data_IF_618166650707
#
_entry.id   IF_618166650707
#
_cell.length_a   1.000
_cell.length_b   1.000
_cell.length_c   1.000
_cell.angle_alpha   90.00
_cell.angle_beta   90.00
_cell.angle_gamma   90.00
#
_symmetry.space_group_name_H-M   'P 1'
#
loop_
_entity.id
_entity.type
_entity.pdbx_description
1 polymer ?
#
# COMPACT_ATOMS: atom_id res chain seq x y z
N UNK A 1 62.90 2.88 -4.73
CA UNK A 1 61.60 3.10 -5.08
C UNK A 1 61.10 3.08 -4.13
N UNK A 2 60.08 3.82 -3.40
CA UNK A 2 59.18 3.00 -2.46
C UNK A 2 57.85 2.85 -3.32
N UNK A 3 56.86 1.92 -2.64
CA UNK A 3 55.15 1.96 -3.06
C UNK A 3 55.38 0.41 -3.46
N UNK A 4 55.16 -0.69 -2.44
CA UNK A 4 54.17 -1.60 -2.79
C UNK A 4 53.23 -1.29 -1.76
N UNK A 5 51.97 -0.44 -1.62
CA UNK A 5 50.60 -1.11 -1.08
C UNK A 5 50.53 -2.59 -0.75
N UNK A 6 50.29 -2.71 0.50
CA UNK A 6 49.83 -4.13 0.97
C UNK A 6 48.32 -3.92 1.05
N UNK A 7 47.68 -4.96 0.00
CA UNK A 7 46.71 -4.51 0.29
C UNK A 7 45.51 -4.52 1.54
N UNK A 8 45.16 -3.71 2.21
CA UNK A 8 44.05 -3.57 3.00
C UNK A 8 43.56 -4.41 3.26
N UNK A 9 43.49 -5.56 4.11
CA UNK A 9 42.13 -6.74 4.49
C UNK A 9 40.91 -6.27 4.52
N UNK A 10 40.70 -4.66 4.29
CA UNK A 10 39.09 -4.34 4.30
C UNK A 10 38.67 -4.73 2.71
N UNK A 11 39.72 -4.45 1.96
CA UNK A 11 39.50 -4.72 0.21
C UNK A 11 38.59 -6.74 0.18
N UNK A 12 39.19 -7.34 0.75
CA UNK A 12 39.16 -8.73 0.88
C UNK A 12 37.47 -9.27 0.80
N UNK A 13 37.26 -7.78 2.07
CA UNK A 13 35.87 -8.16 2.41
C UNK A 13 34.43 -7.63 1.38
N UNK A 14 35.63 -6.84 0.25
CA UNK A 14 34.71 -6.29 -0.76
C UNK A 14 33.59 -7.59 -1.50
N UNK A 15 31.95 -7.76 -1.62
CA UNK A 15 31.62 -8.14 -2.35
C UNK A 15 31.56 -8.13 -3.83
N UNK A 16 31.93 -7.71 -4.32
CA UNK A 16 32.24 -6.99 -6.00
C UNK A 16 33.96 -6.97 -6.50
N UNK A 17 34.89 -7.62 -5.28
CA UNK A 17 36.19 -7.49 -5.73
C UNK A 17 36.38 -8.69 -6.84
N UNK A 18 37.51 -8.63 -7.77
CA UNK A 18 37.66 -9.42 -8.18
C UNK A 18 38.43 -10.31 -7.41
N UNK A 19 38.49 -11.53 -7.37
CA UNK A 19 39.05 -12.99 -7.14
C UNK A 19 40.74 -12.87 -6.80
N UNK A 20 40.92 -13.07 -6.15
CA UNK A 20 42.77 -12.94 -5.83
C UNK A 20 43.08 -13.69 -6.80
N UNK A 21 44.47 -13.20 -7.11
CA UNK A 21 44.98 -14.07 -8.63
C UNK A 21 46.04 -15.40 -7.49
N UNK A 22 45.59 -16.81 -8.47
CA UNK A 22 46.20 -17.99 -8.19
C UNK A 22 45.37 -19.13 -7.38
N UNK A 23 44.06 -18.41 -7.52
CA UNK A 23 42.85 -19.60 -6.81
C UNK A 23 42.17 -20.74 -8.43
N UNK A 24 41.92 -21.72 -8.44
CA UNK A 24 41.26 -22.13 -9.55
C UNK A 24 40.12 -21.71 -9.77
N UNK A 25 39.61 -21.44 -10.90
CA UNK A 25 38.43 -20.94 -11.20
C UNK A 25 36.87 -21.86 -10.73
N UNK A 26 36.52 -21.18 -10.17
CA UNK A 26 34.71 -21.35 -9.28
C UNK A 26 33.88 -20.96 -9.64
N UNK A 27 32.56 -21.46 -9.52
CA UNK A 27 31.48 -21.20 -9.93
C UNK A 27 31.41 -19.75 -9.18
N UNK A 28 30.51 -18.74 -9.61
CA UNK A 28 30.07 -17.53 -9.21
C UNK A 28 29.16 -17.85 -7.61
N UNK A 29 29.96 -17.49 -6.64
CA UNK A 29 29.03 -17.81 -5.34
C UNK A 29 28.71 -16.45 -4.46
N UNK A 30 27.58 -16.06 -4.22
CA UNK A 30 27.16 -14.78 -3.35
C UNK A 30 27.89 -15.14 -2.18
N UNK A 31 29.17 -14.50 -1.59
CA UNK A 31 29.91 -14.36 -0.17
C UNK A 31 29.23 -13.66 0.96
N UNK A 32 28.26 -14.61 1.90
CA UNK A 32 27.77 -14.45 2.96
C UNK A 32 28.35 -13.13 4.10
N UNK A 33 27.59 -12.33 4.21
CA UNK A 33 28.64 -11.21 5.09
C UNK A 33 28.75 -12.10 6.22
N UNK A 34 30.32 -12.27 6.23
CA UNK A 34 30.71 -13.13 7.60
C UNK A 34 30.16 -12.03 9.17
N UNK A 35 29.15 -12.02 9.93
CA UNK A 35 29.16 -11.30 11.37
C UNK A 35 30.66 -11.92 12.07
N UNK A 36 31.21 -10.36 12.23
CA UNK A 36 32.71 -10.63 13.36
C UNK A 36 32.10 -11.62 14.47
N UNK A 37 33.09 -12.50 14.30
CA UNK A 37 33.25 -13.74 15.58
C UNK A 37 34.08 -13.12 16.30
N UNK A 38 33.37 -12.84 17.12
CA UNK A 38 34.16 -12.08 18.44
C UNK A 38 34.01 -13.80 19.14
N UNK A 39 35.79 -14.08 19.40
CA UNK A 39 35.96 -15.61 19.44
C UNK A 39 35.65 -16.12 21.03
N UNK A 40 35.57 -17.59 20.94
CA UNK A 40 35.77 -18.88 21.85
C UNK A 40 34.43 -19.01 22.43
N UNK A 41 34.05 -20.72 22.13
CA UNK A 41 33.32 -21.12 22.79
C UNK A 41 32.77 -22.49 22.16
N UNK A 42 33.22 -23.43 22.31
CA UNK A 42 32.44 -24.94 22.46
C UNK A 42 31.50 -25.11 23.07
N UNK A 43 30.03 -25.40 22.47
CA UNK A 43 29.35 -25.58 23.23
C UNK A 43 27.51 -26.23 22.70
N UNK A 44 27.40 -27.05 22.27
CA UNK A 44 26.21 -28.08 21.53
C UNK A 44 25.28 -27.80 22.69
N UNK A 45 24.35 -27.57 22.73
CA UNK A 45 22.74 -27.68 23.71
C UNK A 45 22.19 -27.74 22.68
N UNK A 46 21.22 -28.59 23.22
CA UNK A 46 19.59 -28.62 22.67
C UNK A 46 18.64 -27.84 23.27
N UNK A 47 17.36 -27.70 22.19
CA UNK A 47 17.21 -26.13 22.08
C UNK A 47 15.68 -26.01 22.69
N UNK A 48 15.67 -24.84 22.89
CA UNK A 48 14.71 -23.91 23.78
C UNK A 48 13.15 -23.06 23.25
N UNK A 49 12.29 -23.88 22.79
CA UNK A 49 11.14 -23.57 22.61
C UNK A 49 10.65 -22.11 23.24
N UNK A 50 11.19 -20.99 22.68
CA UNK A 50 10.72 -19.58 22.50
C UNK A 50 11.15 -18.27 23.15
N UNK A 51 11.88 -17.41 22.89
CA UNK A 51 11.76 -16.32 22.76
C UNK A 51 12.55 -15.48 21.15
N UNK A 52 11.94 -14.23 21.26
CA UNK A 52 12.29 -13.29 20.32
C UNK A 52 12.36 -13.77 18.37
N UNK A 53 11.37 -13.52 18.15
CA UNK A 53 11.46 -13.43 16.42
C UNK A 53 12.04 -12.40 16.10
N UNK A 54 13.79 -12.69 15.45
CA UNK A 54 14.35 -11.61 14.91
C UNK A 54 13.62 -10.32 14.31
N UNK A 55 14.03 -9.01 14.10
CA UNK A 55 13.56 -7.89 13.04
C UNK A 55 13.30 -8.73 11.71
N UNK A 56 11.37 -8.80 11.52
CA UNK A 56 10.88 -9.40 10.53
C UNK A 56 11.75 -9.29 9.41
N UNK A 57 12.33 -10.18 8.47
CA UNK A 57 13.57 -9.86 7.06
C UNK A 57 12.49 -9.52 6.22
N UNK A 58 12.95 -8.35 5.87
CA UNK A 58 12.16 -7.82 4.96
C UNK A 58 12.43 -8.76 3.25
N UNK A 59 11.12 -9.42 3.47
CA UNK A 59 11.37 -10.63 1.79
C UNK A 59 10.72 -9.56 0.70
N UNK A 60 11.25 -9.22 -0.62
CA UNK A 60 10.77 -8.88 -1.84
C UNK A 60 9.33 -9.29 -2.01
N UNK A 61 9.64 -10.70 -1.68
CA UNK A 61 8.85 -11.53 -2.74
C UNK A 61 7.62 -12.15 -1.43
N UNK A 62 7.18 -11.16 -0.41
CA UNK A 62 6.33 -11.47 0.26
C UNK A 62 5.32 -10.94 -0.15
N UNK A 63 3.56 -11.79 -0.36
CA UNK A 63 2.56 -11.09 -0.87
C UNK A 63 1.81 -10.30 0.33
N UNK A 64 2.09 -10.47 1.37
CA UNK A 64 1.47 -9.19 1.97
C UNK A 64 2.25 -7.94 2.06
N UNK A 65 3.30 -7.90 1.81
CA UNK A 65 3.82 -6.50 1.77
C UNK A 65 3.80 -5.72 0.63
N UNK A 66 3.37 -6.88 -0.22
CA UNK A 66 2.74 -6.57 -2.06
C UNK A 66 1.68 -5.61 -2.01
N UNK A 67 0.90 -6.25 -1.08
CA UNK A 67 -0.57 -6.03 -1.25
C UNK A 67 -0.78 -4.49 -0.59
N UNK A 68 -0.37 -4.39 0.75
CA UNK A 68 0.07 -3.01 1.29
C UNK A 68 0.18 -1.88 0.53
N UNK A 69 1.72 -2.04 -0.41
CA UNK A 69 1.89 -1.15 -1.33
C UNK A 69 0.98 -0.89 -2.34
N UNK A 70 0.62 -1.67 -2.60
CA UNK A 70 -0.76 -1.65 -3.57
C UNK A 70 -2.08 -1.30 -3.14
N UNK A 71 -2.19 -1.63 -2.21
CA UNK A 71 -3.26 -1.00 -1.48
C UNK A 71 -3.32 1.05 -1.35
N UNK A 72 -2.25 1.31 -0.38
CA UNK A 72 -1.89 3.23 -0.57
C UNK A 72 -1.74 3.26 -1.90
N UNK A 73 -1.07 2.98 -3.10
CA UNK A 73 -1.08 3.71 -4.47
C UNK A 73 -2.45 3.60 -5.19
N UNK A 74 -3.42 2.80 -4.97
CA UNK A 74 -4.52 2.73 -5.88
C UNK A 74 -5.57 3.36 -5.35
N UNK A 75 -5.32 3.39 -3.44
CA UNK A 75 -6.16 4.46 -2.76
C UNK A 75 -5.97 5.80 -3.34
N UNK A 76 -4.41 6.17 -3.06
CA UNK A 76 -4.01 7.77 -3.20
C UNK A 76 -4.59 8.10 -4.97
N UNK A 77 -4.71 7.03 -5.89
CA UNK A 77 -4.73 7.29 -7.10
C UNK A 77 -6.47 7.47 -7.30
N UNK A 78 -6.96 6.37 -6.57
CA UNK A 78 -8.04 6.70 -6.51
C UNK A 78 -9.16 7.92 -6.11
N UNK A 79 -8.43 8.49 -5.66
CA UNK A 79 -8.67 9.45 -4.32
C UNK A 79 -8.51 10.70 -5.46
N UNK A 80 -7.42 11.21 -6.46
CA UNK A 80 -7.09 11.53 -7.28
C UNK A 80 -7.98 11.89 -7.87
N UNK A 81 -8.52 10.92 -8.92
CA UNK A 81 -9.13 10.40 -10.12
C UNK A 81 -10.84 11.20 -9.88
N UNK A 82 -11.03 10.95 -8.13
CA UNK A 82 -12.58 11.44 -8.18
C UNK A 82 -12.81 12.47 -7.44
N UNK A 83 -11.33 12.94 -7.02
CA UNK A 83 -11.36 15.38 -7.61
C UNK A 83 -11.43 15.57 -8.22
N UNK A 84 -10.69 14.94 -10.01
CA UNK A 84 -10.85 15.36 -10.62
C UNK A 84 -11.62 15.35 -12.05
N UNK A 85 -12.75 14.48 -11.50
CA UNK A 85 -13.97 14.55 -12.22
C UNK A 85 -13.80 13.27 -12.98
N UNK A 86 -13.22 12.12 -12.91
CA UNK A 86 -13.20 10.88 -13.53
C UNK A 86 -13.85 10.17 -12.56
N UNK A 87 -15.17 9.91 -11.74
CA UNK A 87 -15.42 9.08 -10.62
C UNK A 87 -15.97 7.70 -10.65
N UNK A 88 -15.72 7.22 -12.16
CA UNK A 88 -16.03 5.30 -12.34
C UNK A 88 -14.39 5.29 -12.17
N UNK A 89 -13.31 5.94 -12.61
CA UNK A 89 -12.00 5.24 -12.43
C UNK A 89 -11.49 5.72 -10.88
N UNK A 90 -12.02 6.47 -10.36
CA UNK A 90 -12.15 7.04 -8.44
C UNK A 90 -12.63 5.73 -7.89
N UNK A 91 -13.69 5.22 -8.21
CA UNK A 91 -14.81 4.18 -7.94
C UNK A 91 -13.68 2.80 -7.73
N UNK A 92 -13.72 2.33 -9.16
CA UNK A 92 -12.94 1.38 -9.33
C UNK A 92 -11.26 1.38 -8.83
N UNK A 93 -10.72 2.02 -8.55
CA UNK A 93 -9.49 1.72 -7.98
C UNK A 93 -9.47 2.35 -6.10
N UNK A 94 -10.61 3.13 -5.97
CA UNK A 94 -10.77 2.72 -4.42
C UNK A 94 -11.75 1.71 -3.57
N UNK A 95 -12.38 0.62 -4.45
CA UNK A 95 -13.19 -0.87 -4.29
C UNK A 95 -11.37 -1.52 -4.39
N UNK A 96 -10.84 -1.12 -5.42
CA UNK A 96 -9.34 -2.08 -5.59
C UNK A 96 -8.53 -1.82 -4.44
N UNK A 97 -8.19 -0.50 -3.96
CA UNK A 97 -7.84 -0.46 -3.07
C UNK A 97 -8.36 -0.98 -1.45
N UNK A 98 -9.40 -1.11 -0.86
CA UNK A 98 -10.15 -1.54 0.00
C UNK A 98 -9.91 -3.05 0.11
N UNK A 99 -9.94 -3.69 -1.22
CA UNK A 99 -9.72 -5.38 -1.53
C UNK A 99 -8.36 -5.49 -1.09
N UNK A 100 -7.24 -4.60 -1.40
CA UNK A 100 -6.05 -5.05 -0.74
C UNK A 100 -5.44 -4.50 0.25
N UNK A 101 -6.55 -3.55 0.61
CA UNK A 101 -6.29 -3.47 2.46
C UNK A 101 -6.91 -4.16 3.06
N UNK A 102 -8.04 -4.75 3.03
CA UNK A 102 -8.63 -5.69 3.87
C UNK A 102 -7.64 -6.77 3.93
N UNK A 103 -7.07 -6.90 2.77
CA UNK A 103 -6.73 -8.47 2.36
C UNK A 103 -5.42 -8.63 2.53
N UNK A 104 -4.47 -7.74 2.81
CA UNK A 104 -3.25 -7.41 3.69
C UNK A 104 -3.09 -7.50 5.32
N UNK A 105 -4.68 -6.77 5.63
CA UNK A 105 -4.77 -7.06 6.83
C UNK A 105 -4.87 -8.39 7.36
N UNK A 106 -5.83 -9.18 6.59
CA UNK A 106 -6.45 -10.57 6.96
C UNK A 106 -5.13 -11.67 6.36
N UNK A 107 -4.28 -11.24 5.36
CA UNK A 107 -3.22 -12.02 5.14
C UNK A 107 -2.65 -12.77 6.27
N UNK A 108 -2.80 -14.30 6.31
CA UNK A 108 -1.78 -15.11 7.25
C UNK A 108 -0.57 -15.33 6.19
N UNK A 109 0.85 -15.48 6.75
CA UNK A 109 1.58 -15.40 6.21
C UNK A 109 2.02 -17.31 5.47
N UNK A 110 2.32 -18.09 4.35
CA UNK A 110 2.12 -19.12 4.03
C UNK A 110 2.58 -20.34 4.25
N UNK A 111 3.29 -20.15 6.14
CA UNK A 111 3.66 -21.11 6.78
C UNK A 111 3.29 -21.22 8.45
N UNK A 112 2.27 -22.35 8.65
CA UNK A 112 2.36 -22.98 9.43
C UNK A 112 2.93 -22.91 10.76
N UNK A 113 3.13 -22.15 11.60
CA UNK A 113 3.36 -22.21 13.05
C UNK A 113 3.79 -20.18 13.37
N UNK A 114 2.52 -19.38 13.69
CA UNK A 114 2.75 -18.79 14.67
C UNK A 114 1.44 -17.12 14.30
N UNK A 115 1.10 -16.93 15.18
CA UNK A 115 0.04 -16.10 15.10
C UNK A 115 0.14 -14.73 14.32
N UNK A 116 -0.14 -15.16 12.98
CA UNK A 116 -1.44 -13.99 12.25
C UNK A 116 -0.63 -13.15 11.56
N UNK A 117 -1.02 -12.21 10.34
CA UNK A 117 -1.36 -11.44 10.01
C UNK A 117 -0.12 -10.29 9.50
N UNK A 118 0.23 -8.91 9.75
CA UNK A 118 0.96 -8.09 10.15
C UNK A 118 1.56 -7.81 11.24
N UNK A 119 1.14 -9.07 12.24
CA UNK A 119 1.72 -9.04 13.53
C UNK A 119 2.35 -10.07 13.78
N UNK A 120 2.57 -10.95 13.05
CA UNK A 120 3.97 -11.81 12.77
C UNK A 120 5.60 -10.91 12.58
N UNK A 121 5.23 -10.07 12.33
CA UNK A 121 6.24 -8.87 11.54
C UNK A 121 6.89 -7.86 13.19
N UNK A 122 6.46 -8.19 13.62
CA UNK A 122 6.87 -7.46 15.14
C UNK A 122 7.19 -5.76 14.81
N UNK A 123 7.79 -5.57 15.42
CA UNK A 123 8.19 -3.94 14.98
C UNK A 123 8.20 -3.52 13.66
N UNK A 124 8.73 -4.39 12.42
CA UNK A 124 9.23 -4.18 11.27
C UNK A 124 7.85 -4.11 10.19
N UNK A 125 6.59 -4.28 11.18
CA UNK A 125 5.30 -4.18 10.36
C UNK A 125 4.59 -3.05 10.60
N UNK A 126 5.31 -1.86 11.28
CA UNK A 126 5.04 -0.55 11.58
C UNK A 126 4.81 0.26 10.40
N UNK A 127 5.85 0.19 9.19
CA UNK A 127 5.49 0.65 8.13
C UNK A 127 4.37 0.25 7.05
N UNK A 128 4.37 -1.10 7.22
CA UNK A 128 3.05 -1.96 6.59
C UNK A 128 1.64 -1.24 7.17
N UNK A 129 1.28 -1.35 7.63
CA UNK A 129 0.35 -1.33 8.85
C UNK A 129 -0.15 0.06 8.39
N UNK A 130 0.46 1.11 8.43
CA UNK A 130 0.43 2.21 8.18
C UNK A 130 0.31 2.38 6.71
N UNK A 131 0.66 2.07 5.75
CA UNK A 131 0.68 1.84 4.78
C UNK A 131 -0.79 1.64 3.70
N UNK A 132 -1.37 0.26 5.19
CA UNK A 132 -2.52 -0.52 4.50
C UNK A 132 -3.35 0.03 4.83
N UNK A 133 -3.79 0.96 6.47
CA UNK A 133 -4.46 1.89 7.06
C UNK A 133 -4.65 2.90 6.28
N UNK A 134 -3.67 3.65 5.76
CA UNK A 134 -3.73 4.91 5.16
C UNK A 134 -4.41 4.21 3.62
N UNK A 135 -4.15 3.62 3.25
CA UNK A 135 -4.67 3.29 1.71
C UNK A 135 -6.15 2.86 1.86
N UNK A 136 -6.73 2.33 3.30
CA UNK A 136 -8.06 2.13 3.54
C UNK A 136 -8.65 3.75 3.58
N UNK A 137 -7.86 4.42 4.63
CA UNK A 137 -8.71 5.56 4.68
C UNK A 137 -9.28 6.41 3.39
N UNK A 138 -7.86 6.37 2.51
CA UNK A 138 -8.42 7.26 1.34
C UNK A 138 -8.72 6.70 0.22
N UNK A 139 -8.98 5.14 0.68
CA UNK A 139 -10.21 4.46 -0.75
C UNK A 139 -11.80 4.57 0.25
N UNK A 140 -12.23 5.22 1.39
CA UNK A 140 -12.98 5.59 1.78
C UNK A 140 -13.71 6.87 1.01
N UNK A 141 -13.08 7.76 1.14
CA UNK A 141 -12.87 8.98 0.78
C UNK A 141 -13.26 8.61 -0.52
N UNK A 142 -12.90 8.00 -1.22
CA UNK A 142 -12.90 7.95 -2.53
C UNK A 142 -13.83 7.65 -3.00
N UNK A 143 -14.57 6.47 -2.53
CA UNK A 143 -15.48 6.14 -2.84
C UNK A 143 -16.79 6.57 -2.17
N UNK A 144 -17.10 7.60 -1.43
CA UNK A 144 -17.58 8.14 -0.73
C UNK A 144 -17.81 9.52 -1.87
N UNK A 145 -16.79 10.06 -2.04
CA UNK A 145 -16.73 10.96 -3.32
C UNK A 145 -17.23 10.51 -4.60
N UNK A 146 -17.08 9.30 -5.03
CA UNK A 146 -17.69 8.68 -6.12
C UNK A 146 -19.34 8.96 -5.97
N UNK A 147 -19.77 8.02 -5.01
CA UNK A 147 -21.33 7.62 -5.03
C UNK A 147 -22.04 9.23 -4.34
N UNK A 148 -21.20 10.02 -3.82
CA UNK A 148 -21.90 11.54 -4.16
C UNK A 148 -22.13 12.13 -5.05
N UNK A 149 -20.77 12.20 -6.29
CA UNK A 149 -21.11 12.58 -7.15
C UNK A 149 -21.99 11.68 -8.17
N UNK A 150 -22.02 10.33 -8.11
CA UNK A 150 -23.18 9.97 -8.77
C UNK A 150 -24.81 9.66 -8.28
N UNK A 151 -24.56 9.90 -7.16
CA UNK A 151 -25.88 10.28 -6.17
C UNK A 151 -26.95 11.46 -6.78
N UNK A 152 -25.84 12.69 -6.94
CA UNK A 152 -26.47 14.06 -7.54
C UNK A 152 -26.54 13.97 -8.97
N UNK A 153 -26.34 13.03 -9.61
CA UNK A 153 -26.20 12.78 -11.14
C UNK A 153 -27.42 12.10 -11.20
N UNK A 154 -27.70 11.53 -10.49
CA UNK A 154 -29.27 10.29 -10.38
C UNK A 154 -30.19 11.76 -10.03
N UNK A 155 -29.89 12.34 -9.49
CA UNK A 155 -30.91 13.12 -8.50
C UNK A 155 -31.55 14.48 -9.31
N UNK A 156 -30.27 14.54 -9.91
CA UNK A 156 -30.54 15.82 -11.22
C UNK A 156 -30.76 15.29 -12.55
N UNK A 157 -30.90 14.13 -12.46
CA UNK A 157 -31.21 13.45 -14.06
C UNK A 157 -32.54 13.82 -14.85
N UNK A 158 -33.65 13.74 -13.73
CA UNK A 158 -34.67 14.44 -14.43
C UNK A 158 -34.79 15.74 -14.92
N UNK A 159 -33.97 16.99 -14.23
CA UNK A 159 -34.14 18.37 -14.86
C UNK A 159 -32.51 18.36 -15.94
N UNK A 160 -32.15 17.76 -15.51
CA UNK A 160 -30.79 17.67 -17.07
C UNK A 160 -31.59 17.11 -18.45
N UNK A 161 -32.14 15.86 -18.29
CA UNK A 161 -33.11 15.44 -19.36
C UNK A 161 -34.15 16.32 -19.89
N UNK A 162 -34.57 17.01 -18.90
CA UNK A 162 -36.08 18.04 -19.57
C UNK A 162 -35.56 19.06 -20.10
N UNK A 163 -34.26 19.42 -19.41
CA UNK A 163 -33.73 20.79 -20.05
C UNK A 163 -33.14 20.49 -21.59
N UNK A 164 -32.62 19.55 -21.96
CA UNK A 164 -31.88 19.29 -22.86
C UNK A 164 -33.45 18.96 -23.95
N UNK A 165 -33.96 18.36 -23.72
CA UNK A 165 -35.30 17.96 -24.60
C UNK A 165 -36.13 19.27 -24.83
N UNK A 166 -35.63 20.35 -24.09
CA UNK A 166 -36.76 21.92 -23.99
C UNK A 166 -36.49 22.28 -25.36
N UNK A 167 -37.33 22.55 -26.10
CA UNK A 167 -37.16 23.43 -27.42
C UNK A 167 -37.47 24.81 -27.64
N UNK A 168 -37.81 25.32 -26.25
CA UNK A 168 -37.91 26.68 -25.62
C UNK A 168 -37.91 26.86 -24.22
N UNK A 169 -37.53 28.75 -24.69
CA UNK A 169 -37.13 29.13 -22.92
C UNK A 169 -38.56 28.86 -21.69
N UNK A 170 -39.85 28.97 -22.51
CA UNK A 170 -40.89 28.67 -21.36
C UNK A 170 -40.71 27.14 -20.53
N UNK A 171 -40.34 26.42 -21.68
CA UNK A 171 -40.00 24.77 -21.66
C UNK A 171 -39.55 24.78 -20.56
N UNK A 172 -37.49 25.22 -20.74
CA UNK A 172 -37.14 25.14 -19.88
C UNK A 172 -37.14 25.76 -18.58
N UNK A 173 -37.74 27.14 -18.49
CA UNK A 173 -38.35 27.30 -16.68
C UNK A 173 -39.17 26.70 -16.26
N UNK A 174 -40.21 25.78 -16.95
CA UNK A 174 -40.81 24.57 -16.20
C UNK A 174 -40.04 23.63 -15.72
N UNK A 175 -38.50 23.22 -16.03
CA UNK A 175 -37.66 22.10 -16.02
C UNK A 175 -37.54 22.31 -14.61
N UNK A 176 -37.15 24.10 -13.93
CA UNK A 176 -36.72 24.17 -12.52
C UNK A 176 -37.79 24.03 -11.38
N UNK A 177 -38.80 22.95 -11.90
CA UNK A 177 -39.85 22.66 -10.81
C UNK A 177 -39.28 21.22 -10.96
N UNK A 178 -38.61 20.75 -11.09
CA UNK A 178 -38.08 19.55 -11.37
C UNK A 178 -36.93 19.32 -10.18
N UNK A 179 -36.11 20.03 -9.97
CA UNK A 179 -35.36 20.59 -9.20
C UNK A 179 -35.49 19.68 -7.76
N UNK A 180 -34.61 19.00 -7.20
CA UNK A 180 -34.92 17.82 -5.89
C UNK A 180 -34.96 18.76 -4.96
N UNK A 181 -36.17 19.09 -3.53
CA UNK A 181 -36.22 20.09 -2.53
C UNK A 181 -35.44 19.47 -1.86
N UNK A 182 -34.34 20.61 -1.22
CA UNK A 182 -33.30 21.03 -0.23
C UNK A 182 -33.59 20.78 0.37
N UNK A 183 -33.92 19.21 0.91
CA UNK A 183 -34.35 18.78 2.32
C UNK A 183 -32.82 19.31 3.50
N UNK A 184 -31.36 18.86 2.48
CA UNK A 184 -30.18 19.51 3.50
C UNK A 184 -30.58 20.73 3.92
N UNK A 185 -31.11 21.61 3.44
CA UNK A 185 -31.40 23.32 3.88
C UNK A 185 -32.04 23.31 4.90
N UNK A 186 -33.48 22.19 4.51
CA UNK A 186 -34.71 21.82 5.81
C UNK A 186 -33.78 21.31 7.19
N UNK A 187 -33.21 20.50 7.22
CA UNK A 187 -32.07 19.69 8.16
C UNK A 187 -31.08 20.92 8.55
N UNK A 188 -30.42 21.39 8.09
CA UNK A 188 -29.46 22.73 8.47
C UNK A 188 -29.89 23.70 8.91
N UNK A 189 -31.00 24.48 8.73
CA UNK A 189 -31.97 25.27 9.65
C UNK A 189 -32.64 24.83 10.43
N UNK A 190 -32.48 23.39 11.19
CA UNK A 190 -33.51 23.33 12.15
C UNK A 190 -32.16 23.43 13.34
N UNK A 191 -30.60 23.95 13.20
CA UNK A 191 -30.11 24.69 14.27
C UNK A 191 -29.97 25.58 14.79
N UNK A 192 -30.93 26.74 14.39
CA UNK A 192 -30.81 28.04 14.60
C UNK A 192 -31.52 28.53 15.90
#
# INVERSE_FOLDING_TARGET
MPDRRQPDPSTDDNPFAAPPEGRPDQPWEPRQPQRPQDGGGSGGGPGDPGEGGGPARWDPMDPVQRRARYALLAGMWGFFFGIFGIPSVGLLLGALALYWGISALRGRPATDADPGGLSALGPAARPQRAAAVSGLVTATLALLLAAGSYALQLAYKDFYVCRDDALTRTAELKCNTLLPDNTLGKILRVQR
#
